data_IF_883171612254
#
_entry.id   IF_883171612254
#
_cell.length_a   1.000
_cell.length_b   1.000
_cell.length_c   1.000
_cell.angle_alpha   90.00
_cell.angle_beta   90.00
_cell.angle_gamma   90.00
#
_symmetry.space_group_name_H-M   'P 1'
#
loop_
_entity.id
_entity.type
_entity.pdbx_description
1 polymer ?
#
# COMPACT_ATOMS: atom_id res chain seq x y z
N UNK A 1 -4.17 -67.95 14.44
CA UNK A 1 -4.64 -66.87 15.47
C UNK A 1 -3.83 -66.39 15.76
N UNK A 2 -4.08 -64.49 15.56
CA UNK A 2 -3.62 -63.18 15.72
C UNK A 2 -2.50 -63.19 15.72
N UNK A 3 -1.90 -61.28 15.88
CA UNK A 3 -2.62 -60.65 14.78
C UNK A 3 -1.48 -59.82 14.98
N UNK A 4 -1.41 -58.49 13.78
CA UNK A 4 -0.96 -57.67 13.21
C UNK A 4 -1.28 -56.54 14.53
N UNK A 5 0.05 -55.84 14.36
CA UNK A 5 0.12 -53.98 14.79
C UNK A 5 1.25 -53.72 14.14
N UNK A 6 1.27 -53.12 12.82
CA UNK A 6 2.45 -52.28 12.42
C UNK A 6 1.88 -50.97 12.62
N UNK A 7 3.02 -50.24 13.68
CA UNK A 7 2.98 -49.12 14.39
C UNK A 7 3.94 -48.57 13.61
N UNK A 8 3.61 -48.20 12.46
CA UNK A 8 4.49 -46.55 11.58
C UNK A 8 3.64 -45.43 12.57
N UNK A 9 4.68 -44.98 13.44
CA UNK A 9 4.20 -43.25 13.86
C UNK A 9 4.53 -42.67 12.78
N UNK A 10 3.56 -42.11 12.11
CA UNK A 10 3.42 -41.25 11.44
C UNK A 10 4.42 -39.94 12.10
N UNK A 11 5.09 -39.04 11.59
CA UNK A 11 5.71 -37.94 12.01
C UNK A 11 5.24 -36.64 11.60
N UNK A 12 4.00 -36.65 11.22
CA UNK A 12 3.19 -35.87 10.47
C UNK A 12 2.23 -35.04 11.27
N UNK A 13 2.37 -35.10 13.13
CA UNK A 13 1.56 -34.69 14.29
C UNK A 13 2.33 -33.69 14.67
N UNK A 14 3.80 -33.74 14.85
CA UNK A 14 4.09 -33.02 15.91
C UNK A 14 4.46 -31.17 14.95
N UNK A 15 4.39 -31.31 13.92
CA UNK A 15 4.11 -29.90 13.37
C UNK A 15 2.93 -29.31 13.18
N UNK A 16 1.66 -29.73 13.41
CA UNK A 16 0.31 -29.29 13.70
C UNK A 16 0.01 -28.69 15.28
N UNK A 17 0.87 -29.09 16.21
CA UNK A 17 0.41 -28.79 17.47
C UNK A 17 1.27 -27.91 18.05
N UNK A 18 2.08 -27.33 17.22
CA UNK A 18 3.06 -26.33 17.06
C UNK A 18 2.45 -24.60 16.48
N UNK A 19 0.97 -25.15 16.12
CA UNK A 19 0.45 -24.31 15.45
C UNK A 19 -0.99 -24.20 16.59
N UNK A 20 0.02 -23.49 17.38
CA UNK A 20 -1.22 -23.32 18.67
C UNK A 20 -2.16 -21.57 18.33
N UNK A 21 -2.85 -22.39 18.10
CA UNK A 21 -4.98 -21.07 17.78
C UNK A 21 -4.53 -20.10 19.20
N UNK A 22 -3.61 -19.11 19.81
CA UNK A 22 -3.21 -18.27 20.38
C UNK A 22 -3.42 -16.77 19.81
N UNK A 23 -4.79 -16.81 19.20
CA UNK A 23 -4.76 -15.41 18.28
C UNK A 23 -4.27 -14.15 19.72
N UNK A 24 -4.50 -14.39 20.94
CA UNK A 24 -4.32 -13.00 21.95
C UNK A 24 -2.74 -13.19 21.94
N UNK A 25 -1.89 -13.98 21.41
CA UNK A 25 -0.31 -13.80 21.17
C UNK A 25 0.07 -12.79 19.71
N UNK A 26 -0.90 -13.63 18.84
CA UNK A 26 -1.18 -13.09 17.63
C UNK A 26 -0.90 -11.81 17.52
N UNK A 27 -2.27 -11.13 18.20
CA UNK A 27 -2.64 -9.68 18.21
C UNK A 27 -1.65 -8.68 19.29
N UNK A 28 -0.84 -9.56 20.47
CA UNK A 28 -0.04 -8.92 20.98
C UNK A 28 1.57 -8.71 20.22
N UNK A 29 1.39 -9.51 19.10
CA UNK A 29 2.74 -9.45 18.35
C UNK A 29 2.75 -8.10 17.43
N UNK A 30 1.05 -8.30 16.89
CA UNK A 30 0.74 -6.92 15.82
C UNK A 30 0.46 -5.84 16.56
N UNK A 31 0.16 -5.91 18.09
CA UNK A 31 -0.15 -4.36 18.78
C UNK A 31 0.69 -3.29 18.72
N UNK A 32 2.11 -3.57 18.49
CA UNK A 32 2.71 -2.29 18.56
C UNK A 32 3.28 -1.77 16.96
N UNK A 33 3.30 -2.50 15.90
CA UNK A 33 3.17 -1.94 14.72
C UNK A 33 1.68 -1.37 14.74
N UNK A 34 0.67 -2.13 14.89
CA UNK A 34 -1.15 -1.18 14.71
C UNK A 34 -1.00 -0.25 15.29
N UNK A 35 -0.07 0.41 16.14
CA UNK A 35 -0.21 1.29 17.43
C UNK A 35 0.55 2.47 16.58
N UNK A 36 1.92 2.11 16.21
CA UNK A 36 2.70 2.97 15.19
C UNK A 36 2.10 3.72 13.99
N UNK A 37 1.47 2.63 13.25
CA UNK A 37 0.39 2.66 12.34
C UNK A 37 -0.57 3.79 12.33
N UNK A 38 -1.24 3.82 13.82
CA UNK A 38 -2.55 4.35 13.86
C UNK A 38 -2.09 6.04 14.19
N UNK A 39 -0.50 6.35 15.47
CA UNK A 39 -0.11 7.19 15.57
C UNK A 39 0.48 8.34 14.48
N UNK A 40 1.04 7.85 13.77
CA UNK A 40 2.43 8.25 12.79
C UNK A 40 0.74 8.56 11.68
N UNK A 41 -0.05 7.79 11.05
CA UNK A 41 -0.66 7.98 9.96
C UNK A 41 -1.97 8.32 10.11
N UNK A 42 -2.43 6.93 11.11
CA UNK A 42 -4.26 7.59 11.33
C UNK A 42 -4.34 8.87 11.94
N UNK A 43 -3.87 9.20 12.67
CA UNK A 43 -4.22 10.44 14.06
C UNK A 43 -3.89 11.71 12.96
N UNK A 44 -2.98 12.18 12.33
CA UNK A 44 -2.52 13.17 11.44
C UNK A 44 -3.25 13.27 9.91
N UNK A 45 -4.07 11.67 9.89
CA UNK A 45 -5.13 11.72 8.35
C UNK A 45 -6.37 12.35 9.40
N UNK A 46 -6.67 11.98 10.47
CA UNK A 46 -7.84 12.23 11.19
C UNK A 46 -7.85 14.32 11.42
N UNK A 47 -6.82 14.63 12.36
CA UNK A 47 -6.52 15.99 12.12
C UNK A 47 -6.93 16.53 10.93
N UNK A 48 -6.29 16.61 9.52
CA UNK A 48 -6.61 17.11 8.44
C UNK A 48 -7.56 16.86 8.02
N UNK A 49 -8.46 15.69 8.08
CA UNK A 49 -9.97 15.37 7.97
C UNK A 49 -11.05 16.93 8.31
N UNK A 50 -10.29 17.03 9.55
CA UNK A 50 -10.86 17.60 11.01
C UNK A 50 -10.24 19.08 10.51
N UNK A 51 -9.65 19.73 10.05
CA UNK A 51 -8.99 20.97 9.34
C UNK A 51 -9.50 21.60 8.03
N UNK A 52 -10.01 20.49 7.18
CA UNK A 52 -10.53 20.27 5.82
C UNK A 52 -12.29 20.50 6.43
N UNK A 53 -12.79 20.74 7.31
CA UNK A 53 -13.71 21.51 7.97
C UNK A 53 -13.57 22.56 8.74
N UNK A 54 -12.75 22.86 9.01
CA UNK A 54 -12.90 24.24 9.48
C UNK A 54 -11.87 25.23 8.69
N UNK A 55 -12.14 26.63 8.62
CA UNK A 55 -11.50 27.43 8.56
C UNK A 55 -10.15 27.86 9.19
N UNK A 56 -9.35 26.93 9.32
CA UNK A 56 -8.24 26.96 9.93
C UNK A 56 -6.89 27.49 9.30
N UNK A 57 -6.99 28.63 9.66
CA UNK A 57 -5.70 29.42 9.13
C UNK A 57 -3.95 29.34 9.77
N UNK A 58 -3.05 29.08 9.05
CA UNK A 58 -1.50 28.97 9.85
C UNK A 58 -1.36 29.96 11.28
N UNK A 59 -1.64 29.31 11.70
CA UNK A 59 -1.19 30.87 13.40
C UNK A 59 -2.83 30.47 14.22
N UNK A 60 -3.78 30.13 13.17
CA UNK A 60 -5.11 30.69 13.76
C UNK A 60 -6.07 29.72 14.12
N UNK A 61 -6.63 29.45 15.03
CA UNK A 61 -7.42 28.16 15.39
C UNK A 61 -9.09 28.54 14.72
N UNK A 62 -8.84 28.26 13.40
CA UNK A 62 -10.29 28.45 12.33
C UNK A 62 -11.25 28.06 13.27
N UNK A 63 -12.52 28.58 12.90
CA UNK A 63 -14.46 28.55 13.29
C UNK A 63 -13.99 26.77 12.34
N UNK A 64 -15.22 26.00 12.73
CA UNK A 64 -15.85 24.92 12.49
C UNK A 64 -17.26 25.56 11.31
N UNK A 65 -16.29 25.23 10.13
CA UNK A 65 -17.29 25.40 8.88
C UNK A 65 -17.66 24.63 7.79
N UNK A 66 -17.86 22.93 8.59
CA UNK A 66 -18.71 21.81 7.64
C UNK A 66 -17.77 21.68 6.08
N UNK A 67 -18.86 21.74 5.37
CA UNK A 67 -18.57 21.19 4.12
C UNK A 67 -18.16 22.74 3.05
N UNK A 68 -18.66 23.64 3.92
CA UNK A 68 -18.19 25.24 3.17
C UNK A 68 -16.83 25.03 2.20
N UNK A 69 -15.70 24.82 2.50
CA UNK A 69 -14.43 24.90 1.97
C UNK A 69 -14.41 24.20 0.81
N UNK A 70 -15.15 22.73 0.59
CA UNK A 70 -15.55 21.84 -0.64
C UNK A 70 -16.48 22.44 -1.66
N UNK A 71 -17.43 23.12 -0.63
CA UNK A 71 -18.61 23.98 -1.89
C UNK A 71 -17.66 24.94 -3.10
N UNK A 72 -16.92 25.73 -2.16
CA UNK A 72 -15.65 26.79 -2.46
C UNK A 72 -14.60 26.09 -4.03
N UNK A 73 -14.12 25.35 -3.49
CA UNK A 73 -13.29 24.21 -4.54
C UNK A 73 -14.18 24.11 -5.38
N UNK A 74 -15.05 22.87 -5.10
CA UNK A 74 -15.91 22.45 -5.91
C UNK A 74 -16.17 23.84 -7.87
N UNK A 75 -17.00 25.18 -6.84
CA UNK A 75 -17.04 26.14 -7.92
C UNK A 75 -15.75 27.14 -8.40
N UNK A 76 -14.79 26.62 -7.65
CA UNK A 76 -13.38 27.49 -8.71
C UNK A 76 -12.78 27.08 -9.76
N UNK A 77 -12.69 27.69 -11.01
CA UNK A 77 -12.48 27.54 -12.00
C UNK A 77 -11.16 26.73 -11.88
N UNK A 78 -10.48 27.06 -11.29
CA UNK A 78 -8.82 26.91 -11.41
C UNK A 78 -8.60 25.79 -10.40
N UNK A 79 -9.63 25.13 -9.60
CA UNK A 79 -9.17 24.24 -8.73
C UNK A 79 -9.95 22.93 -9.78
N UNK A 80 -10.89 23.15 -10.72
CA UNK A 80 -11.65 22.05 -11.67
C UNK A 80 -10.57 21.51 -13.04
N UNK A 81 -9.79 23.19 -12.88
CA UNK A 81 -8.44 23.00 -14.48
C UNK A 81 -7.95 22.13 -13.81
N UNK A 82 -7.23 22.49 -12.50
CA UNK A 82 -6.05 21.78 -12.03
C UNK A 82 -6.50 19.92 -11.59
N UNK A 83 -7.74 19.86 -10.96
CA UNK A 83 -7.76 18.06 -11.21
C UNK A 83 -8.01 17.72 -12.47
N UNK A 84 -8.64 18.67 -13.55
CA UNK A 84 -8.69 17.71 -14.70
C UNK A 84 -7.32 17.36 -15.31
N UNK A 85 -6.31 18.50 -15.45
CA UNK A 85 -4.96 18.47 -15.45
C UNK A 85 -4.31 17.34 -14.70
N UNK A 86 -4.58 16.72 -13.48
CA UNK A 86 -3.91 15.75 -13.17
C UNK A 86 -4.71 14.55 -13.09
N UNK A 87 -6.26 14.43 -13.47
CA UNK A 87 -6.74 12.98 -13.53
C UNK A 87 -5.69 12.60 -15.12
N UNK A 88 -5.73 14.12 -15.82
CA UNK A 88 -5.51 13.19 -17.32
C UNK A 88 -4.12 12.78 -17.51
N UNK A 89 -3.49 13.60 -16.30
CA UNK A 89 -2.23 13.40 -16.22
C UNK A 89 -1.77 12.31 -15.61
N UNK A 90 -2.29 11.92 -14.67
CA UNK A 90 -1.90 10.14 -13.91
C UNK A 90 -2.69 9.69 -14.59
N UNK A 91 -4.05 9.37 -15.33
CA UNK A 91 -4.39 8.48 -16.11
C UNK A 91 -3.61 8.27 -17.50
N UNK A 92 -3.31 9.27 -18.18
CA UNK A 92 -2.27 9.00 -19.29
C UNK A 92 -0.68 8.17 -18.68
N UNK A 93 0.09 9.21 -17.93
CA UNK A 93 0.99 8.31 -17.24
C UNK A 93 1.05 6.69 -16.59
N UNK A 94 -0.21 6.66 -16.16
CA UNK A 94 -0.33 5.47 -15.37
C UNK A 94 -0.46 4.40 -16.86
N UNK A 95 -1.52 4.83 -17.56
CA UNK A 95 -1.63 3.98 -18.72
C UNK A 95 -0.48 3.37 -19.53
N UNK A 96 0.80 4.34 -20.17
CA UNK A 96 1.37 4.76 -20.75
C UNK A 96 2.87 3.79 -19.69
N UNK A 97 2.89 3.97 -18.38
CA UNK A 97 3.56 3.54 -17.44
C UNK A 97 3.60 1.37 -17.60
N UNK A 98 1.94 1.29 -18.09
CA UNK A 98 1.62 0.17 -17.74
C UNK A 98 1.82 -0.62 -18.73
N UNK A 99 1.32 -0.28 -20.14
CA UNK A 99 1.53 -0.95 -21.45
C UNK A 99 2.77 -0.85 -21.62
N UNK A 100 4.16 0.40 -21.53
CA UNK A 100 5.39 0.03 -21.64
C UNK A 100 5.90 -1.40 -20.58
N UNK A 101 5.68 -0.76 -19.23
CA UNK A 101 5.85 -2.12 -18.71
C UNK A 101 5.73 -3.27 -18.89
N UNK A 102 4.85 -3.45 -19.47
CA UNK A 102 3.87 -5.20 -19.52
C UNK A 102 5.17 -5.46 -20.85
N UNK A 103 5.46 -4.86 -21.96
CA UNK A 103 5.70 -4.84 -23.33
C UNK A 103 7.32 -4.96 -22.97
N UNK A 104 8.04 -4.29 -21.95
CA UNK A 104 9.41 -4.62 -22.06
C UNK A 104 9.19 -5.57 -20.81
N UNK A 105 8.11 -6.29 -19.91
CA UNK A 105 8.07 -7.29 -19.29
C UNK A 105 8.68 -8.64 -20.23
N UNK A 106 7.21 -8.36 -21.32
CA UNK A 106 7.22 -9.91 -22.27
C UNK A 106 8.55 -9.98 -23.00
N UNK A 107 9.27 -8.40 -23.61
CA UNK A 107 10.61 -8.75 -24.29
C UNK A 107 11.93 -9.03 -23.38
N UNK A 108 11.82 -9.11 -21.31
CA UNK A 108 12.63 -9.39 -20.83
C UNK A 108 12.46 -11.04 -20.71
N UNK A 109 11.26 -11.11 -20.86
CA UNK A 109 10.96 -13.28 -20.59
C UNK A 109 11.81 -13.56 -21.79
N UNK A 110 11.84 -13.61 -22.77
CA UNK A 110 12.80 -14.17 -24.23
C UNK A 110 14.09 -13.63 -24.18
N UNK A 111 14.70 -12.87 -23.30
CA UNK A 111 16.31 -12.94 -23.30
C UNK A 111 16.45 -14.14 -22.90
N UNK A 112 17.46 -14.81 -23.44
CA UNK A 112 18.09 -16.13 -22.97
C UNK A 112 19.87 -15.50 -22.74
N UNK A 113 20.55 -14.21 -23.90
CA UNK A 113 21.97 -13.85 -23.09
C UNK A 113 21.47 -13.06 -22.67
N UNK A 114 23.25 -12.51 -21.70
CA UNK A 114 23.00 -11.29 -20.54
C UNK A 114 22.10 -11.09 -20.04
N UNK A 115 20.65 -11.82 -19.70
CA UNK A 115 19.49 -11.51 -19.17
C UNK A 115 19.63 -10.81 -17.28
N UNK A 116 20.94 -11.44 -16.53
CA UNK A 116 21.28 -10.64 -15.58
C UNK A 116 21.76 -9.41 -15.67
N UNK A 117 22.35 -8.34 -16.73
CA UNK A 117 22.67 -7.45 -16.70
C UNK A 117 21.44 -6.22 -17.44
N UNK A 118 20.65 -7.04 -18.23
CA UNK A 118 19.90 -6.30 -18.55
C UNK A 118 18.81 -6.08 -17.66
N UNK A 119 18.22 -6.96 -17.09
CA UNK A 119 16.97 -7.00 -16.11
C UNK A 119 17.88 -5.85 -14.86
N UNK A 120 18.83 -5.59 -14.48
CA UNK A 120 19.82 -5.06 -13.53
C UNK A 120 19.66 -3.84 -14.10
N UNK A 121 20.20 -3.34 -15.58
CA UNK A 121 19.90 -1.92 -16.02
C UNK A 121 18.41 -1.44 -16.27
N UNK A 122 17.40 -2.43 -16.46
CA UNK A 122 15.61 -1.87 -16.52
C UNK A 122 15.95 -1.27 -14.94
N UNK A 123 16.50 -1.93 -13.95
CA UNK A 123 15.85 -1.77 -12.01
C UNK A 123 16.60 -0.36 -11.99
N UNK A 124 17.90 0.05 -12.34
CA UNK A 124 18.55 0.98 -12.00
C UNK A 124 17.47 2.82 -11.77
N UNK A 125 16.53 2.93 -12.61
CA UNK A 125 16.00 4.21 -12.47
C UNK A 125 15.18 4.27 -11.17
N UNK A 126 14.80 2.85 -10.59
CA UNK A 126 13.90 2.90 -9.13
C UNK A 126 14.94 2.83 -8.12
N UNK A 127 16.48 2.95 -8.54
CA UNK A 127 17.12 2.87 -7.13
C UNK A 127 17.98 4.40 -7.15
N UNK A 128 17.81 4.76 -8.52
CA UNK A 128 17.99 6.52 -8.37
C UNK A 128 16.94 7.18 -7.55
N UNK A 129 17.20 8.26 -6.67
CA UNK A 129 15.99 8.75 -5.56
C UNK A 129 16.09 9.68 -6.43
N UNK A 130 15.06 10.10 -6.88
CA UNK A 130 14.26 11.67 -7.94
C UNK A 130 14.25 12.86 -6.77
#
# INVERSE_FOLDING_TARGET
MAKVATSGETPARAFSDLVVHDTSVAYAFIAPAFFLLLFLVAYPFLLSVWFSLSDARVGETGAFVGLDNFRRLLTSSIFLQTLQNSIVFTALALGLKTVLGMALALLLFRITKFKRLIRGAVLLPFIVPT
#
